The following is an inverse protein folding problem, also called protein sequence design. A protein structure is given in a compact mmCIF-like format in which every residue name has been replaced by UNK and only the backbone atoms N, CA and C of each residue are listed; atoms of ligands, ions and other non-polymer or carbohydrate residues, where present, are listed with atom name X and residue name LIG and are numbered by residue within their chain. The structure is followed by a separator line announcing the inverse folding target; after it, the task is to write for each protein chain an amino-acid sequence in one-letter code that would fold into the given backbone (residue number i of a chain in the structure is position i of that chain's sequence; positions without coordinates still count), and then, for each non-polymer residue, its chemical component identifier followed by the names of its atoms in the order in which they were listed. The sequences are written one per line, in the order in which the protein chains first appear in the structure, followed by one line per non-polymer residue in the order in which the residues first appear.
data_IF_223209895572
#
_entry.id   IF_223209895572
#
_cell.length_a   1.000
_cell.length_b   1.000
_cell.length_c   1.000
_cell.angle_alpha   90.00
_cell.angle_beta   90.00
_cell.angle_gamma   90.00
#
_symmetry.space_group_name_H-M   'P 1'
#
loop_
_entity.id
_entity.type
_entity.pdbx_description
1 polymer ?
#
# COMPACT_ATOMS: atom_id res chain seq x y z
N UNK A 1 -12.78 -61.84 -19.34
CA UNK A 1 -14.36 -61.19 -19.95
C UNK A 1 -13.75 -60.09 -20.28
N UNK A 2 -13.82 -59.58 -21.62
CA UNK A 2 -13.43 -58.37 -22.57
C UNK A 2 -14.68 -57.13 -22.50
N UNK A 3 -14.09 -56.08 -23.18
CA UNK A 3 -15.34 -54.29 -22.98
C UNK A 3 -15.41 -53.75 -21.90
N UNK A 4 -16.02 -52.54 -22.22
CA UNK A 4 -15.46 -51.18 -23.25
C UNK A 4 -15.11 -50.02 -23.05
N UNK A 5 -14.07 -49.73 -23.81
CA UNK A 5 -13.83 -48.04 -23.80
C UNK A 5 -15.45 -47.18 -23.94
N UNK A 6 -15.52 -46.08 -23.25
CA UNK A 6 -15.93 -44.52 -24.19
C UNK A 6 -15.85 -43.43 -23.05
N UNK A 7 -14.97 -42.55 -22.95
CA UNK A 7 -14.68 -41.25 -24.13
C UNK A 7 -15.43 -40.21 -23.10
N UNK A 8 -14.30 -39.64 -23.07
CA UNK A 8 -15.11 -37.88 -23.10
C UNK A 8 -15.18 -36.72 -22.19
N UNK A 9 -14.43 -36.82 -21.29
CA UNK A 9 -14.45 -35.89 -20.28
C UNK A 9 -14.20 -34.31 -20.63
N UNK A 10 -15.09 -33.58 -21.20
CA UNK A 10 -13.94 -32.22 -21.29
C UNK A 10 -13.93 -31.45 -19.88
N UNK A 11 -12.80 -30.97 -19.68
CA UNK A 11 -12.13 -30.64 -18.54
C UNK A 11 -12.47 -29.09 -19.52
N UNK A 12 -13.52 -28.37 -18.37
CA UNK A 12 -14.26 -27.32 -18.35
C UNK A 12 -13.04 -26.41 -17.80
N UNK A 13 -12.72 -25.55 -17.94
CA UNK A 13 -11.44 -24.18 -17.33
C UNK A 13 -12.72 -23.75 -16.47
N UNK A 14 -13.00 -23.75 -14.92
CA UNK A 14 -13.90 -23.00 -14.31
C UNK A 14 -13.09 -21.87 -14.50
N UNK A 15 -12.94 -20.82 -15.11
CA UNK A 15 -13.11 -19.23 -14.93
C UNK A 15 -13.36 -18.50 -13.63
N UNK A 16 -13.26 -18.64 -12.24
CA UNK A 16 -13.77 -18.35 -11.14
C UNK A 16 -13.33 -17.04 -11.54
N UNK A 17 -14.15 -15.90 -11.86
CA UNK A 17 -13.99 -14.44 -11.83
C UNK A 17 -14.63 -13.86 -10.07
N UNK A 18 -13.74 -13.79 -8.72
CA UNK A 18 -14.26 -13.09 -8.35
C UNK A 18 -15.04 -11.66 -8.40
N UNK A 19 -16.35 -11.65 -8.21
CA UNK A 19 -16.74 -10.70 -8.33
C UNK A 19 -16.70 -9.96 -6.84
N UNK A 20 -15.50 -8.70 -7.21
CA UNK A 20 -14.94 -7.91 -6.05
C UNK A 20 -15.61 -6.82 -6.03
N UNK A 21 -16.79 -6.68 -5.33
CA UNK A 21 -17.27 -5.20 -5.28
C UNK A 21 -16.34 -3.92 -5.38
N UNK A 22 -17.31 -3.52 -6.51
CA UNK A 22 -17.36 -1.65 -7.35
C UNK A 22 -17.68 -0.97 -5.88
N UNK A 23 -16.32 -0.16 -4.97
CA UNK A 23 -16.94 0.84 -3.96
C UNK A 23 -16.99 1.88 -4.68
N UNK A 24 -18.28 2.55 -4.84
CA UNK A 24 -18.74 4.27 -5.44
C UNK A 24 -18.02 4.89 -4.39
N UNK A 25 -17.14 5.59 -4.31
CA UNK A 25 -16.89 6.77 -3.22
C UNK A 25 -17.79 7.97 -3.57
N UNK A 26 -18.73 8.64 -3.09
CA UNK A 26 -18.64 9.89 -3.69
C UNK A 26 -18.13 10.82 -2.25
N UNK A 27 -17.55 12.06 -2.67
CA UNK A 27 -17.76 12.92 -1.91
C UNK A 27 -17.68 14.99 -2.64
N UNK A 28 -18.50 15.52 -1.42
CA UNK A 28 -18.45 16.90 -1.87
C UNK A 28 -17.93 17.94 -1.02
N UNK A 29 -16.88 18.53 -1.41
CA UNK A 29 -16.17 19.55 -0.32
C UNK A 29 -16.83 21.26 -1.13
N UNK A 30 -17.42 21.59 -0.04
CA UNK A 30 -18.09 23.13 0.08
C UNK A 30 -17.30 23.72 0.42
N UNK A 31 -16.71 25.35 -0.29
CA UNK A 31 -15.96 25.91 0.05
C UNK A 31 -16.14 27.13 0.90
N UNK A 32 -15.35 27.38 1.93
CA UNK A 32 -15.59 28.30 2.88
C UNK A 32 -15.41 29.71 2.54
N UNK A 33 -16.01 30.38 2.72
CA UNK A 33 -15.65 32.20 2.52
C UNK A 33 -14.29 32.53 2.81
N UNK A 34 -13.53 33.34 2.04
CA UNK A 34 -11.98 33.79 2.16
C UNK A 34 -12.46 35.21 2.61
N UNK A 35 -12.40 35.78 4.59
CA UNK A 35 -12.15 37.01 4.50
C UNK A 35 -11.19 37.58 4.05
N UNK A 36 -10.25 39.04 3.22
CA UNK A 36 -9.27 39.62 2.93
C UNK A 36 -8.84 40.61 3.97
N UNK A 37 -7.53 40.59 3.87
CA UNK A 37 -7.21 42.00 5.00
C UNK A 37 -6.10 42.10 4.01
N UNK A 38 -5.68 43.84 4.35
CA UNK A 38 -4.50 43.66 3.38
C UNK A 38 -2.94 43.73 3.58
N UNK A 39 -2.40 43.82 2.59
CA UNK A 39 -1.01 43.52 2.50
C UNK A 39 -0.05 44.54 2.97
N UNK A 40 0.88 45.22 3.76
CA UNK A 40 1.79 46.14 4.09
C UNK A 40 2.66 45.22 5.17
N UNK A 41 3.78 45.01 4.54
CA UNK A 41 5.35 45.09 5.25
C UNK A 41 6.36 44.69 4.80
N UNK A 42 7.82 45.00 4.03
CA UNK A 42 8.55 44.46 3.54
C UNK A 42 9.43 43.14 3.88
N UNK A 43 9.91 42.43 3.06
CA UNK A 43 10.60 41.20 3.83
C UNK A 43 11.71 41.56 4.09
N UNK A 44 12.93 40.12 4.84
CA UNK A 44 13.96 39.40 4.16
C UNK A 44 13.78 38.39 3.74
N UNK A 45 14.59 37.77 2.71
CA UNK A 45 14.90 36.55 2.03
C UNK A 45 16.05 35.89 3.20
N UNK A 46 15.38 34.60 3.49
CA UNK A 46 15.94 33.54 4.09
C UNK A 46 15.38 32.03 3.75
N UNK A 47 16.26 31.81 3.01
CA UNK A 47 15.96 30.19 2.97
C UNK A 47 15.49 29.40 4.05
N UNK A 48 14.37 28.84 3.91
CA UNK A 48 13.53 27.99 4.68
C UNK A 48 13.21 26.64 4.06
N UNK A 49 13.53 25.97 4.11
CA UNK A 49 12.59 24.42 4.03
C UNK A 49 11.62 24.32 4.42
N UNK A 50 10.02 24.13 3.76
CA UNK A 50 9.46 24.08 4.07
C UNK A 50 8.64 23.06 3.75
N UNK A 51 9.18 22.25 5.17
CA UNK A 51 8.01 20.99 5.08
C UNK A 51 6.71 21.42 4.40
N UNK A 52 5.83 20.80 3.81
CA UNK A 52 4.97 20.93 2.91
C UNK A 52 3.59 19.81 3.65
N UNK A 53 3.49 20.63 5.10
CA UNK A 53 2.10 20.61 5.67
C UNK A 53 1.17 21.34 4.79
N UNK A 54 0.68 21.30 3.19
CA UNK A 54 -0.64 21.74 2.81
C UNK A 54 -1.61 21.11 3.00
N UNK A 55 -2.59 21.16 2.71
CA UNK A 55 -4.19 20.62 2.09
C UNK A 55 -3.53 19.59 0.95
N UNK A 56 -4.57 18.19 0.26
CA UNK A 56 -3.85 17.90 -0.36
C UNK A 56 -3.91 18.22 -1.63
N UNK A 57 -3.32 18.80 -2.40
CA UNK A 57 -2.97 20.04 -3.29
C UNK A 57 -3.95 19.35 -4.77
N UNK A 58 -5.10 20.10 -4.67
CA UNK A 58 -5.87 19.34 -6.11
C UNK A 58 -4.91 19.42 -6.97
N UNK A 59 -4.68 18.33 -7.84
CA UNK A 59 -3.41 18.67 -8.64
C UNK A 59 -4.07 19.43 -9.77
N UNK A 60 -3.74 20.88 -10.33
CA UNK A 60 -3.94 21.38 -11.02
C UNK A 60 -2.64 20.75 -12.00
N UNK A 61 -2.98 20.60 -13.56
CA UNK A 61 -2.27 20.28 -14.08
C UNK A 61 -0.71 21.03 -14.92
N UNK A 62 -0.30 21.98 -14.07
CA UNK A 62 0.74 23.13 -14.36
C UNK A 62 2.02 22.66 -13.27
N UNK A 63 2.47 21.76 -13.68
CA UNK A 63 4.15 21.85 -13.13
C UNK A 63 4.88 20.39 -13.43
N UNK A 64 5.81 20.62 -14.03
CA UNK A 64 6.83 19.67 -14.50
C UNK A 64 6.38 18.12 -15.58
N UNK A 65 7.03 18.58 -16.70
CA UNK A 65 6.58 17.90 -17.88
C UNK A 65 6.94 17.03 -18.17
N UNK A 66 7.62 16.32 -19.56
CA UNK A 66 7.97 15.20 -19.57
C UNK A 66 9.38 14.90 -19.69
N UNK A 67 10.04 14.07 -19.48
CA UNK A 67 11.37 13.31 -18.80
C UNK A 67 11.62 12.94 -17.94
N UNK A 68 12.37 13.04 -17.04
CA UNK A 68 12.94 12.20 -16.26
C UNK A 68 12.82 12.91 -15.33
N UNK A 69 12.16 11.46 -14.03
CA UNK A 69 11.83 11.96 -12.62
C UNK A 69 10.93 13.19 -12.33
N UNK A 70 9.83 12.83 -12.85
CA UNK A 70 8.76 13.81 -13.18
C UNK A 70 8.17 14.16 -11.76
N UNK A 71 7.79 15.42 -11.16
CA UNK A 71 7.88 15.55 -9.94
C UNK A 71 6.22 15.30 -9.29
N UNK A 72 5.48 15.10 -10.15
CA UNK A 72 3.76 14.80 -10.29
C UNK A 72 3.21 13.46 -10.38
N UNK A 73 2.25 13.16 -9.71
CA UNK A 73 1.88 11.79 -10.39
C UNK A 73 0.25 11.74 -11.34
N UNK A 74 0.34 10.64 -12.57
CA UNK A 74 -0.80 11.15 -13.25
C UNK A 74 -2.26 10.12 -12.26
N UNK A 75 -1.97 9.53 -11.93
CA UNK A 75 -2.60 8.57 -10.79
C UNK A 75 -2.52 9.18 -9.35
N UNK A 76 -3.14 10.16 -8.49
CA UNK A 76 -2.90 10.34 -6.99
C UNK A 76 -3.73 8.41 -6.54
N UNK A 77 -3.10 8.51 -4.99
CA UNK A 77 -3.85 7.22 -4.29
C UNK A 77 -4.95 7.15 -4.41
N UNK A 78 -5.33 5.83 -4.10
CA UNK A 78 -7.28 5.80 -3.62
C UNK A 78 -7.38 6.25 -1.86
N UNK A 79 -8.05 6.88 -1.12
CA UNK A 79 -8.68 6.83 -0.16
C UNK A 79 -8.79 6.22 0.00
N UNK A 80 -7.30 6.16 1.62
CA UNK A 80 -7.71 4.38 2.29
C UNK A 80 -7.02 3.49 1.81
N UNK A 81 -6.22 3.54 0.34
CA UNK A 81 -5.59 2.55 0.06
C UNK A 81 -4.73 1.79 1.03
N UNK A 82 -4.90 0.54 1.26
CA UNK A 82 -4.43 -0.41 2.60
C UNK A 82 -3.18 -0.67 1.90
N UNK A 83 -2.48 -0.79 0.50
CA UNK A 83 -1.73 -1.66 -0.64
C UNK A 83 -0.51 0.23 -0.78
N UNK A 84 -1.30 1.41 -0.79
CA UNK A 84 -0.45 2.35 -1.12
C UNK A 84 0.77 2.25 0.22
N UNK A 85 2.27 2.13 -0.62
CA UNK A 85 3.35 2.46 0.01
C UNK A 85 3.43 4.22 0.42
N UNK A 86 3.07 3.86 1.95
CA UNK A 86 3.54 5.07 2.61
C UNK A 86 4.43 5.20 4.06
N UNK A 87 4.39 5.99 4.65
CA UNK A 87 5.52 6.08 6.16
C UNK A 87 3.84 6.12 6.77
N UNK A 88 4.00 5.05 7.84
CA UNK A 88 3.10 5.43 8.97
C UNK A 88 3.83 4.14 9.90
N UNK A 89 2.90 4.75 11.41
CA UNK A 89 3.26 4.01 12.34
C UNK A 89 2.36 3.76 13.49
N UNK A 90 1.82 2.64 13.98
CA UNK A 90 0.83 2.32 14.62
C UNK A 90 0.85 1.94 15.75
N UNK A 91 0.06 1.90 16.97
CA UNK A 91 0.55 1.55 18.06
C UNK A 91 -1.14 0.77 18.36
N UNK A 92 -1.02 -0.82 18.30
CA UNK A 92 -2.03 -1.37 18.66
C UNK A 92 -2.40 -1.66 20.37
N UNK A 93 -3.43 -1.46 21.35
CA UNK A 93 -2.89 -1.61 22.46
C UNK A 93 -4.33 -2.89 22.92
N UNK A 94 -4.18 -3.91 23.53
CA UNK A 94 -4.79 -4.48 24.10
C UNK A 94 -5.32 -5.96 22.31
N UNK A 95 -4.31 -5.54 21.57
CA UNK A 95 -4.53 -6.50 20.66
C UNK A 95 -4.25 -8.11 21.03
N UNK A 96 -5.82 -8.70 20.91
CA UNK A 96 -5.40 -10.44 21.03
C UNK A 96 -5.41 -11.45 19.72
N UNK A 97 -5.13 -10.93 18.90
CA UNK A 97 -4.52 -11.80 17.66
C UNK A 97 -3.58 -12.64 17.74
N UNK A 98 -2.92 -12.52 18.99
CA UNK A 98 -1.76 -12.99 19.17
C UNK A 98 -1.70 -13.97 20.58
N UNK A 99 -2.82 -13.60 21.44
CA UNK A 99 -3.25 -14.79 22.56
C UNK A 99 -2.59 -16.49 22.54
N UNK A 100 -3.23 -16.89 21.66
CA UNK A 100 -2.91 -17.97 21.61
C UNK A 100 -1.11 -18.76 21.45
N UNK A 101 -0.50 -17.63 20.55
CA UNK A 101 0.48 -17.50 20.90
C UNK A 101 1.31 -17.43 21.86
N UNK A 102 1.07 -16.48 22.47
CA UNK A 102 1.62 -15.77 24.05
C UNK A 102 1.20 -17.39 24.68
N UNK A 103 0.63 -18.08 24.37
CA UNK A 103 0.53 -18.85 25.91
C UNK A 103 0.94 -20.77 25.01
N UNK A 104 2.59 -20.49 25.00
CA UNK A 104 2.77 -21.80 24.16
C UNK A 104 2.90 -23.04 25.56
N UNK A 105 1.87 -23.92 25.36
CA UNK A 105 2.04 -25.29 26.05
C UNK A 105 1.53 -24.76 27.31
N UNK A 106 0.55 -23.70 27.64
CA UNK A 106 0.08 -23.54 28.42
C UNK A 106 1.20 -22.47 29.46
N UNK A 107 2.65 -22.23 28.85
CA UNK A 107 3.39 -20.88 30.00
C UNK A 107 3.27 -20.06 28.72
N UNK A 108 3.49 -18.62 29.17
CA UNK A 108 3.12 -17.05 28.85
C UNK A 108 4.82 -17.54 28.23
N UNK A 109 4.50 -17.32 26.95
CA UNK A 109 6.15 -17.20 25.83
C UNK A 109 6.86 -15.84 26.20
N UNK A 110 6.24 -14.28 26.73
CA UNK A 110 6.72 -13.30 26.70
C UNK A 110 7.25 -12.66 25.91
N UNK A 111 7.09 -12.78 24.70
CA UNK A 111 8.10 -12.70 23.48
C UNK A 111 6.73 -11.78 22.21
N UNK A 112 5.69 -11.92 22.59
CA UNK A 112 4.50 -11.60 21.93
C UNK A 112 3.76 -10.01 22.68
N UNK A 113 4.94 -9.70 23.38
CA UNK A 113 4.75 -8.81 24.32
C UNK A 113 3.52 -8.67 26.10
N UNK A 114 3.60 -8.53 26.67
CA UNK A 114 2.78 -8.80 28.10
C UNK A 114 1.57 -8.21 28.44
N UNK A 115 1.70 -7.27 27.55
CA UNK A 115 0.73 -5.98 27.71
C UNK A 115 -0.24 -5.79 26.33
N UNK A 116 -0.11 -7.12 25.40
CA UNK A 116 -1.12 -6.95 24.14
C UNK A 116 -0.36 -5.47 23.26
N UNK A 117 0.67 -5.21 23.49
CA UNK A 117 0.63 -3.85 22.70
C UNK A 117 1.71 -4.29 21.29
N UNK A 118 1.49 -3.79 19.97
CA UNK A 118 2.25 -3.88 19.08
C UNK A 118 2.24 -2.73 18.56
N UNK A 119 3.17 -2.56 17.40
CA UNK A 119 3.81 -1.69 17.01
C UNK A 119 3.39 -2.05 15.32
N UNK A 120 2.78 -1.90 14.07
CA UNK A 120 2.34 -1.67 13.27
C UNK A 120 3.30 -0.48 12.94
N UNK A 121 4.69 -0.63 10.99
CA UNK A 121 5.23 0.03 11.03
C UNK A 121 4.91 -0.12 8.88
N UNK A 122 4.54 0.83 8.56
CA UNK A 122 4.69 1.29 7.32
C UNK A 122 5.65 1.87 6.51
N UNK A 123 6.77 1.21 5.99
CA UNK A 123 7.66 2.23 5.10
C UNK A 123 7.66 2.24 3.08
N UNK A 124 7.51 3.11 2.68
CA UNK A 124 7.26 2.96 1.50
C UNK A 124 7.01 4.40 0.39
N UNK A 125 8.07 4.05 -0.98
CA UNK A 125 8.14 5.33 -1.60
C UNK A 125 7.70 4.72 -3.45
N UNK A 126 6.72 5.96 -3.51
CA UNK A 126 7.48 5.53 -5.51
C UNK A 126 7.89 6.69 -6.14
N UNK A 127 8.49 6.27 -6.76
CA UNK A 127 9.79 6.64 -7.39
C UNK A 127 9.15 6.92 -8.98
N UNK A 128 8.76 8.29 -8.97
CA UNK A 128 8.33 8.51 -10.66
C UNK A 128 9.51 8.52 -11.33
N UNK A 129 9.51 7.79 -12.24
CA UNK A 129 10.81 7.29 -13.05
C UNK A 129 10.86 8.55 -14.98
N UNK A 130 10.04 8.17 -15.57
CA UNK A 130 9.72 9.09 -16.80
C UNK A 130 8.60 9.47 -16.96
N UNK A 131 8.01 10.31 -17.44
CA UNK A 131 6.93 10.45 -18.20
C UNK A 131 7.32 11.16 -19.56
N UNK A 132 6.27 10.75 -20.67
CA UNK A 132 6.32 10.49 -21.94
C UNK A 132 4.62 11.44 -22.00
N UNK A 133 4.75 12.71 -22.91
CA UNK A 133 3.81 13.48 -23.37
C UNK A 133 3.32 12.99 -24.81
N UNK A 134 2.00 12.53 -24.94
CA UNK A 134 1.79 12.00 -25.75
C UNK A 134 0.83 12.45 -26.75
N UNK A 135 0.11 12.66 -28.12
CA UNK A 135 -0.98 13.42 -28.47
C UNK A 135 -2.36 13.11 -28.17
N UNK A 136 -2.07 12.16 -27.24
CA UNK A 136 -4.13 12.33 -26.65
C UNK A 136 -3.75 12.46 -25.49
N UNK A 137 -2.13 12.30 -24.07
CA UNK A 137 -2.22 12.46 -22.99
C UNK A 137 -1.25 11.94 -22.47
N UNK A 138 -0.70 11.64 -21.18
CA UNK A 138 0.69 11.45 -20.63
C UNK A 138 0.37 10.22 -19.95
N UNK A 139 1.82 9.58 -20.07
CA UNK A 139 1.95 8.01 -19.42
C UNK A 139 2.98 8.10 -18.89
N UNK A 140 3.41 7.61 -17.16
CA UNK A 140 4.44 7.52 -16.52
C UNK A 140 4.48 6.43 -15.88
N UNK A 141 5.43 5.91 -16.26
CA UNK A 141 6.42 5.04 -15.43
C UNK A 141 6.68 5.16 -14.30
N UNK A 142 6.84 4.02 -13.28
CA UNK A 142 6.88 4.05 -11.54
C UNK A 142 8.06 3.41 -11.49
N UNK A 143 8.54 3.53 -10.32
CA UNK A 143 8.92 1.73 -9.26
C UNK A 143 8.43 2.21 -8.17
N UNK A 144 7.86 1.59 -7.33
CA UNK A 144 7.57 1.51 -6.12
C UNK A 144 8.16 0.66 -5.23
N UNK A 145 8.25 0.97 -3.96
CA UNK A 145 9.19 0.19 -2.73
C UNK A 145 8.17 -0.02 -1.31
N UNK A 146 7.98 -1.31 -1.09
CA UNK A 146 7.18 -0.79 0.38
C UNK A 146 7.84 -2.32 1.05
N UNK A 147 7.32 -1.88 2.61
CA UNK A 147 7.49 -2.90 3.75
C UNK A 147 6.69 -2.44 5.00
N UNK A 148 5.97 -3.28 4.77
CA UNK A 148 5.52 -3.63 6.01
C UNK A 148 5.49 -4.36 7.34
N UNK A 149 6.28 -4.02 8.49
CA UNK A 149 6.23 -4.97 9.34
C UNK A 149 5.64 -4.92 11.00
N UNK A 150 5.21 -5.74 11.47
CA UNK A 150 4.93 -5.99 13.35
C UNK A 150 5.59 -6.25 14.34
N UNK A 151 5.19 -5.44 15.05
CA UNK A 151 6.50 -5.58 16.08
C UNK A 151 5.72 -6.04 17.34
N UNK A 152 6.14 -6.76 18.20
CA UNK A 152 5.63 -7.07 19.51
C UNK A 152 6.29 -6.57 20.64
N UNK A 153 5.71 -5.33 21.20
CA UNK A 153 6.47 -4.54 22.19
C UNK A 153 6.44 -5.39 23.79
N UNK A 154 7.58 -5.99 24.21
CA UNK A 154 7.87 -6.39 25.26
C UNK A 154 8.47 -5.63 26.33
N UNK A 155 8.55 -5.93 27.95
CA UNK A 155 9.07 -5.44 28.93
C UNK A 155 10.84 -5.29 28.58
N UNK A 156 11.62 -4.44 28.67
CA UNK A 156 13.27 -4.89 28.72
C UNK A 156 13.37 -5.49 30.14
N UNK A 157 14.26 -6.49 29.96
CA UNK A 157 14.50 -7.23 30.94
C UNK A 157 15.88 -6.91 31.32
N UNK A 158 16.55 -6.17 31.99
CA UNK A 158 18.29 -6.02 31.68
C UNK A 158 18.89 -4.99 30.84
N UNK A 159 19.92 -4.79 30.53
CA UNK A 159 20.74 -3.45 29.63
C UNK A 159 20.84 -3.98 28.67
N UNK A 160 20.82 -5.21 28.33
CA UNK A 160 20.75 -5.74 26.87
C UNK A 160 19.60 -6.41 26.62
N UNK A 161 18.11 -6.13 26.85
CA UNK A 161 17.11 -6.60 26.97
C UNK A 161 16.45 -5.91 25.36
N UNK A 162 16.32 -6.41 24.35
CA UNK A 162 15.33 -5.81 23.49
C UNK A 162 13.98 -5.99 23.68
N UNK A 163 13.78 -4.30 23.80
CA UNK A 163 12.26 -3.80 23.65
C UNK A 163 10.88 -4.66 23.15
N UNK A 164 11.36 -4.93 22.15
CA UNK A 164 10.41 -5.41 20.62
C UNK A 164 10.90 -6.68 20.17
N UNK A 165 9.82 -7.34 19.68
CA UNK A 165 10.20 -8.45 18.71
C UNK A 165 9.24 -8.09 17.61
N UNK A 166 9.96 -8.89 16.26
CA UNK A 166 9.62 -8.45 15.07
C UNK A 166 8.68 -9.69 14.66
N UNK A 167 7.63 -9.67 14.39
CA UNK A 167 6.11 -10.78 13.87
C UNK A 167 6.40 -10.94 12.69
N UNK A 168 5.99 -10.34 12.28
CA UNK A 168 6.53 -10.46 10.30
C UNK A 168 7.05 -9.27 9.33
N UNK A 169 7.07 -9.53 8.41
CA UNK A 169 7.49 -8.22 7.80
C UNK A 169 7.09 -8.92 6.26
N UNK A 170 6.43 -7.98 5.50
CA UNK A 170 5.87 -8.00 4.48
C UNK A 170 6.40 -6.91 3.26
N UNK A 171 7.44 -7.37 2.44
CA UNK A 171 8.14 -6.95 1.24
C UNK A 171 7.68 -7.04 -0.14
N UNK A 172 7.40 -5.49 -0.44
CA UNK A 172 6.45 -5.06 -1.88
C UNK A 172 7.67 -4.23 -3.17
N UNK A 173 7.32 -4.63 -4.09
CA UNK A 173 8.51 -4.05 -5.31
C UNK A 173 7.60 -3.92 -6.42
N UNK A 174 6.60 -2.71 -6.94
CA UNK A 174 5.95 -3.15 -8.26
C UNK A 174 6.36 -1.62 -8.91
N UNK A 175 5.88 -2.05 -10.40
CA UNK A 175 6.00 -1.14 -11.51
C UNK A 175 4.96 -0.42 -12.03
N UNK A 176 5.10 0.42 -11.25
CA UNK A 176 3.29 1.38 -11.55
C UNK A 176 2.91 1.98 -12.89
N UNK A 177 2.54 1.60 -14.10
CA UNK A 177 2.45 2.23 -15.18
C UNK A 177 1.13 2.85 -15.29
N UNK A 178 1.11 4.41 -15.67
CA UNK A 178 -0.13 5.58 -15.34
C UNK A 178 -0.68 5.97 -16.95
N UNK A 179 -1.27 5.60 -17.42
CA UNK A 179 -1.75 6.59 -18.86
C UNK A 179 -3.06 7.83 -17.70
N UNK A 180 -2.76 8.87 -18.56
CA UNK A 180 -3.68 9.83 -18.15
C UNK A 180 -4.52 10.49 -19.38
N UNK A 181 -5.49 10.69 -20.07
CA UNK A 181 -5.88 11.61 -20.87
C UNK A 181 -7.58 12.38 -19.98
N UNK A 182 -6.96 13.74 -19.75
CA UNK A 182 -7.60 14.63 -19.21
C UNK A 182 -8.49 14.38 -17.78
N UNK A 183 -9.53 14.37 -17.42
CA UNK A 183 -9.93 13.40 -16.69
C UNK A 183 -10.17 12.49 -16.28
N UNK A 184 -9.50 11.35 -16.85
CA UNK A 184 -9.57 9.85 -16.94
C UNK A 184 -7.90 9.10 -16.62
N UNK A 185 -7.72 8.95 -15.83
CA UNK A 185 -6.36 7.94 -15.76
C UNK A 185 -6.67 6.32 -15.38
N UNK A 186 -6.06 5.64 -16.02
CA UNK A 186 -5.68 4.14 -16.37
C UNK A 186 -4.16 3.88 -15.38
N UNK A 187 -4.09 3.02 -14.64
CA UNK A 187 -3.03 2.75 -13.42
C UNK A 187 -2.77 1.15 -13.74
N UNK A 188 -2.28 0.47 -14.85
CA UNK A 188 -1.18 -0.75 -13.95
C UNK A 188 -0.61 -1.19 -13.27
N UNK A 189 -0.51 -2.01 -12.55
CA UNK A 189 0.96 -2.52 -12.14
C UNK A 189 1.16 -3.78 -12.17
N UNK A 190 2.03 -4.41 -12.21
CA UNK A 190 2.66 -5.70 -11.96
C UNK A 190 3.59 -5.34 -10.39
N UNK A 191 3.28 -6.18 -9.59
CA UNK A 191 3.89 -6.08 -8.24
C UNK A 191 4.58 -7.54 -8.05
N UNK A 192 5.50 -7.78 -7.30
CA UNK A 192 6.39 -8.54 -6.18
C UNK A 192 6.07 -8.75 -4.73
N UNK A 193 5.04 -9.43 -3.51
CA UNK A 193 5.22 -9.59 -2.69
C UNK A 193 5.65 -10.42 -1.49
N UNK A 194 6.76 -10.21 -0.57
CA UNK A 194 7.08 -11.46 -0.21
C UNK A 194 7.30 -11.53 1.33
N UNK A 195 6.43 -12.47 2.20
CA UNK A 195 6.70 -12.30 3.51
C UNK A 195 7.57 -13.04 4.02
N UNK A 196 7.76 -12.54 5.13
CA UNK A 196 8.91 -13.31 6.31
C UNK A 196 8.25 -13.21 7.94
N UNK A 197 8.39 -14.29 8.53
CA UNK A 197 7.93 -14.37 9.94
C UNK A 197 9.26 -13.89 10.69
N UNK A 198 9.05 -12.93 11.37
CA UNK A 198 10.10 -12.80 12.20
C UNK A 198 11.05 -14.03 13.11
N UNK A 199 12.46 -14.09 13.22
CA UNK A 199 13.08 -14.98 13.74
C UNK A 199 12.85 -15.09 14.78
N UNK A 200 12.54 -14.15 15.71
CA UNK A 200 12.43 -14.06 17.12
C UNK A 200 11.19 -15.08 17.21
N UNK A 201 10.48 -14.85 16.77
CA UNK A 201 8.82 -15.62 16.43
C UNK A 201 9.28 -17.02 16.03
N UNK A 202 9.96 -17.29 14.93
CA UNK A 202 10.56 -18.45 14.69
C UNK A 202 10.97 -19.38 15.88
N UNK A 203 11.64 -18.81 16.64
CA UNK A 203 12.70 -19.57 17.37
C UNK A 203 11.77 -19.70 18.95
N UNK A 204 10.69 -19.27 19.05
CA UNK A 204 9.82 -19.47 19.78
C UNK A 204 8.35 -20.22 20.35
N UNK A 205 8.49 -20.34 18.38
CA UNK A 205 7.20 -21.35 18.37
C UNK A 205 7.48 -21.84 16.69
N UNK A 206 8.55 -23.31 17.11
CA UNK A 206 9.24 -24.13 16.06
C UNK A 206 8.41 -24.99 15.75
N UNK A 207 7.26 -25.21 16.01
CA UNK A 207 5.82 -25.82 15.76
C UNK A 207 5.45 -25.13 14.49
N UNK A 208 5.70 -24.01 14.59
CA UNK A 208 5.12 -23.04 12.95
C UNK A 208 5.95 -23.61 12.24
N UNK A 209 5.81 -23.99 10.69
CA UNK A 209 6.54 -24.29 9.50
C UNK A 209 6.91 -22.80 9.16
N UNK A 210 7.61 -22.77 8.87
CA UNK A 210 8.06 -21.72 8.25
C UNK A 210 7.80 -21.43 6.60
N UNK A 211 7.26 -20.78 5.74
CA UNK A 211 6.20 -20.74 5.04
C UNK A 211 6.74 -19.46 4.30
N UNK A 212 7.44 -19.35 3.73
CA UNK A 212 8.04 -18.28 2.44
C UNK A 212 6.91 -17.66 1.60
N UNK A 213 5.81 -17.09 2.03
CA UNK A 213 4.87 -16.44 0.73
C UNK A 213 5.53 -15.53 0.07
N UNK A 214 5.29 -15.78 -1.60
CA UNK A 214 6.12 -14.68 -2.33
C UNK A 214 5.00 -14.61 -3.29
N UNK A 215 4.24 -13.94 -4.04
CA UNK A 215 2.92 -13.58 -4.67
C UNK A 215 3.31 -12.29 -5.84
N UNK A 216 4.04 -13.04 -6.99
CA UNK A 216 3.62 -12.03 -8.61
C UNK A 216 2.01 -11.80 -8.20
N UNK A 217 1.39 -10.64 -8.84
CA UNK A 217 0.44 -9.83 -8.65
C UNK A 217 0.74 -9.16 -9.81
N UNK A 218 -0.70 -8.79 -10.49
CA UNK A 218 -1.16 -7.55 -11.59
C UNK A 218 -2.60 -6.98 -11.22
N UNK A 219 -2.48 -5.44 -10.70
CA UNK A 219 -3.37 -4.26 -11.28
C UNK A 219 -3.82 -3.94 -12.11
N UNK A 220 -5.07 -3.66 -12.25
CA UNK A 220 -5.67 -2.70 -13.31
C UNK A 220 -6.83 -1.84 -12.57
N UNK A 221 -6.26 -0.45 -12.47
CA UNK A 221 -6.74 0.87 -11.79
C UNK A 221 -7.52 1.72 -12.46
N UNK A 222 -8.42 2.05 -12.53
CA UNK A 222 -9.09 3.49 -13.33
C UNK A 222 -9.57 4.35 -12.65
N UNK A 223 -9.22 6.15 -12.80
CA UNK A 223 -9.98 7.10 -12.13
C UNK A 223 -10.38 8.18 -12.79
N UNK A 224 -11.97 8.79 -12.92
CA UNK A 224 -12.76 9.54 -13.13
C UNK A 224 -12.90 10.37 -12.05
N UNK A 225 -11.95 12.12 -12.70
CA UNK A 225 -12.47 13.31 -12.17
C UNK A 225 -13.52 14.26 -12.85
N UNK A 226 -14.63 13.98 -12.89
CA UNK A 226 -15.48 14.79 -13.56
C UNK A 226 -15.24 16.44 -13.10
N UNK A 227 -15.13 16.37 -11.82
CA UNK A 227 -14.93 17.79 -10.98
C UNK A 227 -13.77 17.72 -10.20
N UNK A 228 -13.49 18.93 -9.79
CA UNK A 228 -12.16 18.73 -8.98
C UNK A 228 -12.39 18.15 -7.57
N UNK A 229 -13.72 18.52 -7.15
CA UNK A 229 -14.14 18.19 -6.04
C UNK A 229 -14.53 16.21 -5.96
N UNK A 230 -14.80 15.71 -6.96
CA UNK A 230 -15.28 14.52 -7.07
C UNK A 230 -14.24 13.41 -8.24
N UNK A 231 -14.28 11.87 -7.15
CA UNK A 231 -12.89 11.43 -8.14
C UNK A 231 -13.65 10.00 -7.90
N UNK A 232 -14.15 9.27 -8.78
CA UNK A 232 -14.42 8.06 -9.00
C UNK A 232 -13.23 6.97 -9.30
N UNK A 233 -12.92 6.06 -8.64
CA UNK A 233 -12.24 5.02 -9.08
C UNK A 233 -12.83 3.51 -8.67
N UNK A 234 -12.12 2.52 -9.28
CA UNK A 234 -12.34 1.48 -9.38
C UNK A 234 -11.72 0.42 -9.85
N UNK A 235 -11.45 -0.58 -9.43
CA UNK A 235 -9.78 -1.48 -10.15
C UNK A 235 -9.96 -3.13 -9.70
N UNK A 236 -9.45 -3.68 -10.52
CA UNK A 236 -9.11 -5.58 -10.29
C UNK A 236 -8.01 -5.67 -10.21
N UNK A 237 -8.04 -6.61 -9.63
CA UNK A 237 -6.54 -7.64 -9.67
C UNK A 237 -6.29 -9.24 -9.59
N UNK A 238 -5.22 -9.70 -9.49
CA UNK A 238 -5.02 -11.21 -9.41
C UNK A 238 -3.67 -11.22 -9.26
N UNK A 239 -3.59 -12.42 -8.67
CA UNK A 239 -2.29 -12.94 -8.19
C UNK A 239 -2.12 -13.85 -9.54
N UNK A 240 -0.71 -13.53 -10.26
CA UNK A 240 -0.51 -14.25 -11.56
C UNK A 240 0.10 -15.52 -10.97
N UNK A 241 1.26 -15.72 -10.19
CA UNK A 241 2.02 -16.46 -9.08
C UNK A 241 2.13 -16.24 -7.95
N UNK A 242 2.40 -17.44 -7.49
CA UNK A 242 2.57 -17.98 -5.45
C UNK A 242 3.07 -19.26 -5.46
#
# INVERSE_FOLDING_TARGET
MARHLTAGGRDRLRLSVPLSALIIALWLCVPGHTAAFPDDAPTPENDRHSYHNGPPQLAHPDSTGDGWLPGTRLMPAFLADPRRTAFSGGIRYHDDAFNDYRRRDGVNSRVLGRDGMFGAVSLGSRLPIYRWDLPAGELQFNIEGGLWALFAFKKQTGWLGDASTLLNTDYYFAFPTTYRIGTVALQFRFWHMSSHLGDEFILLYPEIPRRNVSNECADLFVSYEPIPQARFYGGAGTVVHS
#
